data_IF_296688326743
#
_entry.id   IF_296688326743
#
_cell.length_a   1.000
_cell.length_b   1.000
_cell.length_c   1.000
_cell.angle_alpha   90.00
_cell.angle_beta   90.00
_cell.angle_gamma   90.00
#
_symmetry.space_group_name_H-M   'P 1'
#
loop_
_entity.id
_entity.type
_entity.pdbx_description
1 polymer ?
#
# COMPACT_ATOMS: atom_id res chain seq x y z
N UNK A 1 12.39 -12.87 -18.13
CA UNK A 1 12.04 -13.71 -16.87
C UNK A 1 12.15 -12.71 -15.50
N UNK A 2 12.91 -11.67 -15.37
CA UNK A 2 13.77 -11.01 -14.63
C UNK A 2 12.32 -9.39 -14.35
N UNK A 3 11.89 -9.21 -15.31
CA UNK A 3 10.75 -8.31 -15.16
C UNK A 3 9.44 -8.74 -14.41
N UNK A 4 9.10 -9.98 -14.54
CA UNK A 4 8.06 -11.03 -13.99
C UNK A 4 8.08 -10.88 -12.51
N UNK A 5 9.18 -11.47 -12.10
CA UNK A 5 10.15 -11.77 -10.40
C UNK A 5 9.73 -10.84 -9.83
N UNK A 6 10.43 -9.19 -10.30
CA UNK A 6 10.11 -7.66 -9.87
C UNK A 6 8.59 -8.01 -9.59
N UNK A 7 7.76 -7.78 -10.97
CA UNK A 7 6.50 -7.67 -10.76
C UNK A 7 5.78 -8.37 -9.29
N UNK A 8 5.71 -9.59 -9.18
CA UNK A 8 5.64 -10.37 -8.21
C UNK A 8 6.22 -10.26 -7.21
N UNK A 9 7.24 -10.05 -7.11
CA UNK A 9 7.75 -9.86 -5.34
C UNK A 9 7.19 -8.38 -4.88
N UNK A 10 6.83 -7.09 -6.21
CA UNK A 10 6.18 -6.61 -5.40
C UNK A 10 4.59 -6.08 -4.68
N UNK A 11 4.26 -7.51 -5.92
CA UNK A 11 2.63 -7.92 -5.65
C UNK A 11 2.56 -8.29 -4.47
N UNK A 12 3.54 -9.34 -4.42
CA UNK A 12 3.57 -9.92 -2.60
C UNK A 12 3.73 -9.07 -1.65
N UNK A 13 4.63 -8.58 -1.76
CA UNK A 13 5.41 -7.24 -0.98
C UNK A 13 4.08 -5.97 -0.36
N UNK A 14 3.30 -5.93 -1.11
CA UNK A 14 2.31 -5.09 -1.27
C UNK A 14 1.10 -5.77 -0.25
N UNK A 15 1.05 -7.03 -0.67
CA UNK A 15 -0.20 -7.86 0.33
C UNK A 15 0.47 -8.39 1.77
N UNK A 16 1.94 -8.56 1.70
CA UNK A 16 2.25 -8.40 3.40
C UNK A 16 2.53 -7.70 4.23
N UNK A 17 3.01 -6.26 3.43
CA UNK A 17 2.66 -5.09 4.04
C UNK A 17 1.17 -4.72 4.45
N UNK A 18 0.26 -4.38 3.47
CA UNK A 18 -0.71 -4.31 3.74
C UNK A 18 -1.48 -5.01 5.01
N UNK A 19 -1.64 -6.05 4.75
CA UNK A 19 -2.19 -7.41 5.65
C UNK A 19 -1.22 -6.92 6.92
N UNK A 20 0.08 -6.90 7.55
CA UNK A 20 0.65 -6.70 8.60
C UNK A 20 0.33 -5.14 9.19
N UNK A 21 -0.22 -4.37 7.84
CA UNK A 21 -0.64 -2.72 8.65
C UNK A 21 -1.82 -2.68 9.20
N UNK A 22 -2.87 -3.48 8.35
CA UNK A 22 -4.06 -3.84 8.70
C UNK A 22 -4.40 -4.55 9.89
N UNK A 23 -3.59 -5.31 10.51
CA UNK A 23 -3.55 -6.00 11.94
C UNK A 23 -3.16 -4.73 12.88
N UNK A 24 -1.79 -4.48 12.55
CA UNK A 24 -1.97 -3.64 13.26
C UNK A 24 -2.44 -2.43 13.76
N UNK A 25 -3.28 -1.73 12.67
CA UNK A 25 -4.17 -0.97 12.65
C UNK A 25 -5.73 -1.23 13.30
N UNK A 26 -6.03 -2.38 13.63
CA UNK A 26 -6.91 -3.17 14.28
C UNK A 26 -7.03 -2.87 15.61
N UNK A 27 -5.18 -3.45 16.10
CA UNK A 27 -4.88 -3.38 16.95
C UNK A 27 -4.81 -1.88 18.06
N UNK A 28 -4.13 -1.09 17.56
CA UNK A 28 -4.07 0.20 17.85
C UNK A 28 -5.51 0.75 18.19
N UNK A 29 -6.36 0.78 16.72
CA UNK A 29 -7.88 0.95 17.43
C UNK A 29 -8.88 0.63 18.29
N UNK A 30 -8.41 -0.97 18.53
CA UNK A 30 -8.38 -1.56 20.08
C UNK A 30 -8.47 -0.82 21.37
N UNK A 31 -7.13 -0.24 21.29
CA UNK A 31 -6.25 0.65 22.54
C UNK A 31 -6.85 2.18 22.75
N UNK A 32 -7.28 2.59 21.15
CA UNK A 32 -7.63 4.08 21.27
C UNK A 32 -6.60 4.91 21.32
N UNK A 33 -5.11 4.49 20.67
CA UNK A 33 -3.86 4.89 20.55
C UNK A 33 -4.18 5.60 18.76
N UNK A 34 -4.64 6.67 19.01
CA UNK A 34 -5.22 7.62 17.50
C UNK A 34 -4.06 7.75 16.68
N UNK A 35 -3.22 8.85 17.81
CA UNK A 35 -1.69 8.90 16.73
C UNK A 35 -0.93 7.70 15.87
N UNK A 36 -0.83 6.35 16.55
CA UNK A 36 -0.11 5.42 16.27
C UNK A 36 -1.13 4.63 14.29
N UNK A 37 -2.42 5.02 14.67
CA UNK A 37 -3.47 4.93 13.44
C UNK A 37 -3.19 5.78 12.86
N UNK A 38 -3.01 7.05 12.62
CA UNK A 38 -2.66 8.10 11.58
C UNK A 38 -0.82 8.25 11.31
N UNK A 39 0.07 7.57 12.05
CA UNK A 39 1.25 7.13 11.94
C UNK A 39 1.00 5.47 10.42
N UNK A 40 0.24 4.82 11.13
CA UNK A 40 -0.34 3.57 10.22
C UNK A 40 -0.69 4.33 8.89
N UNK A 41 -1.55 5.12 8.64
CA UNK A 41 -1.76 5.95 7.50
C UNK A 41 -1.45 6.40 6.52
N UNK A 42 0.19 7.20 7.28
CA UNK A 42 0.85 7.98 6.71
C UNK A 42 2.07 6.61 5.97
N UNK A 43 2.31 5.90 6.53
CA UNK A 43 3.10 4.62 6.10
C UNK A 43 2.21 3.76 5.34
N UNK A 44 1.09 3.35 5.34
CA UNK A 44 0.23 2.51 3.98
C UNK A 44 0.34 3.63 2.85
N UNK A 45 0.16 4.76 3.03
CA UNK A 45 0.21 6.48 1.90
C UNK A 45 1.56 5.93 1.15
N UNK A 46 2.42 6.15 2.14
CA UNK A 46 3.91 5.65 0.92
C UNK A 46 3.58 4.02 0.51
N UNK A 47 3.81 3.12 0.90
CA UNK A 47 3.05 1.80 0.25
C UNK A 47 2.63 1.98 -1.16
N UNK A 48 1.03 2.82 -1.06
CA UNK A 48 0.57 2.80 -2.08
C UNK A 48 1.12 3.44 -2.97
N UNK A 49 2.02 4.68 -2.91
CA UNK A 49 2.32 5.25 -3.67
C UNK A 49 3.58 4.62 -4.30
N UNK A 50 4.37 3.78 -3.54
CA UNK A 50 5.50 2.78 -4.62
C UNK A 50 4.26 1.93 -5.51
N UNK A 51 3.67 1.77 -4.75
CA UNK A 51 3.09 0.48 -5.86
C UNK A 51 2.43 1.36 -7.12
N UNK A 52 1.71 2.57 -6.80
CA UNK A 52 1.41 2.86 -7.75
C UNK A 52 2.08 3.57 -9.12
N UNK A 53 3.77 3.36 -8.75
CA UNK A 53 4.83 3.66 -9.43
C UNK A 53 5.16 2.32 -10.45
N UNK A 54 5.08 1.36 -9.75
CA UNK A 54 4.96 0.13 -10.14
C UNK A 54 3.85 -0.29 -10.94
N UNK A 55 2.76 0.05 -10.84
CA UNK A 55 1.48 0.15 -11.83
C UNK A 55 1.78 0.83 -12.78
N UNK A 56 2.31 2.33 -12.76
CA UNK A 56 2.71 3.10 -13.92
C UNK A 56 3.18 2.44 -14.46
N UNK A 57 4.80 2.01 -14.30
CA UNK A 57 5.63 1.85 -14.95
C UNK A 57 5.23 0.23 -16.16
N UNK A 58 4.13 -0.74 -14.89
CA UNK A 58 3.83 -2.10 -15.55
C UNK A 58 2.57 -1.96 -16.63
N UNK A 59 1.75 -0.83 -16.49
CA UNK A 59 0.65 -0.57 -16.90
C UNK A 59 0.44 -0.38 -18.46
N UNK A 60 1.73 0.03 -18.93
CA UNK A 60 2.57 0.36 -20.03
C UNK A 60 3.01 -0.14 -20.88
N UNK A 61 3.32 -0.95 -21.82
CA UNK A 61 4.68 -1.89 -22.19
C UNK A 61 5.63 -1.06 -23.13
N UNK A 62 5.36 0.07 -22.95
CA UNK A 62 6.75 1.30 -23.83
C UNK A 62 7.35 1.51 -22.37
N UNK A 63 6.87 1.23 -21.12
CA UNK A 63 7.45 1.77 -20.42
C UNK A 63 8.28 1.10 -19.34
N UNK A 64 7.88 -0.83 -19.91
CA UNK A 64 7.93 -1.57 -19.40
C UNK A 64 9.69 -1.76 -20.33
N UNK A 65 9.83 -1.83 -21.82
CA UNK A 65 10.58 -2.28 -22.46
C UNK A 65 11.87 -0.87 -21.88
N UNK A 66 11.45 0.27 -21.75
CA UNK A 66 12.52 1.25 -21.67
C UNK A 66 13.24 1.07 -20.43
N UNK A 67 12.37 0.13 -18.82
CA UNK A 67 12.71 0.30 -17.82
C UNK A 67 13.12 -0.82 -17.63
N UNK A 68 12.98 -2.39 -18.05
CA UNK A 68 12.77 -3.25 -17.83
C UNK A 68 13.75 -4.26 -19.18
N UNK A 69 13.29 -3.81 -20.22
CA UNK A 69 13.85 -4.35 -21.40
C UNK A 69 13.17 -5.50 -21.75
N UNK A 70 11.97 -6.10 -21.21
CA UNK A 70 11.41 -6.71 -21.48
C UNK A 70 10.09 -6.59 -20.62
N UNK A 71 8.74 -7.11 -21.14
CA UNK A 71 7.38 -7.37 -21.21
C UNK A 71 6.91 -8.49 -20.73
N UNK A 72 5.77 -7.63 -19.58
CA UNK A 72 5.10 -9.14 -18.79
C UNK A 72 3.21 -8.54 -18.47
N UNK A 73 2.51 -9.50 -19.16
CA UNK A 73 0.96 -9.35 -18.66
C UNK A 73 1.19 -9.35 -17.80
N UNK A 74 0.42 -7.90 -17.02
CA UNK A 74 0.19 -7.78 -15.56
C UNK A 74 -1.44 -8.43 -15.27
N UNK A 75 -1.83 -8.48 -13.99
CA UNK A 75 -2.83 -9.45 -13.75
C UNK A 75 -4.04 -7.49 -13.34
N UNK A 76 -5.14 -7.83 -12.87
CA UNK A 76 -5.88 -6.89 -12.46
C UNK A 76 -5.68 -6.50 -10.88
N UNK A 77 -4.76 -7.76 -10.04
CA UNK A 77 -4.53 -8.00 -9.10
C UNK A 77 -4.14 -6.64 -8.53
N UNK A 78 -2.61 -6.49 -9.13
CA UNK A 78 -2.39 -4.56 -8.90
C UNK A 78 -3.21 -3.83 -8.51
N UNK A 79 -4.16 -3.86 -9.49
CA UNK A 79 -5.03 -2.24 -9.23
C UNK A 79 -5.93 -2.53 -8.20
N UNK A 80 -6.24 -3.98 -7.62
CA UNK A 80 -7.51 -4.76 -6.43
C UNK A 80 -6.78 -4.34 -5.53
N UNK A 81 -5.21 -4.02 -5.27
CA UNK A 81 -4.60 -3.91 -3.93
C UNK A 81 -4.56 -2.65 -3.54
N UNK A 82 -4.19 -1.49 -4.78
CA UNK A 82 -3.99 0.05 -4.67
C UNK A 82 -4.98 0.48 -4.14
N UNK A 83 -6.43 -0.62 -4.85
CA UNK A 83 -7.85 0.04 -4.30
C UNK A 83 -8.12 0.00 -2.47
N UNK A 84 -7.63 -1.32 -1.94
CA UNK A 84 -7.75 -2.05 -0.87
C UNK A 84 -7.06 -0.98 -0.04
N UNK A 85 -5.78 -0.70 -0.37
CA UNK A 85 -5.10 0.49 -0.01
C UNK A 85 -5.46 1.80 0.35
N UNK A 86 -6.07 2.61 -0.56
CA UNK A 86 -6.85 3.65 -0.49
C UNK A 86 -7.88 3.55 0.36
N UNK A 87 -8.80 2.17 0.26
CA UNK A 87 -9.92 2.45 1.25
C UNK A 87 -9.03 2.07 3.10
N UNK A 88 -8.16 1.70 3.14
CA UNK A 88 -7.63 1.41 3.95
C UNK A 88 -7.01 2.69 4.87
N UNK A 89 -6.58 3.34 3.67
CA UNK A 89 -5.47 4.55 4.37
C UNK A 89 -6.44 5.54 4.80
N UNK A 90 -8.25 5.40 3.98
CA UNK A 90 -9.40 6.46 4.46
C UNK A 90 -10.03 6.27 5.86
N UNK A 91 -9.70 4.90 6.17
CA UNK A 91 -10.21 4.42 7.12
C UNK A 91 -9.32 4.71 8.54
N UNK A 92 -8.02 5.01 8.14
CA UNK A 92 -7.46 4.74 9.39
C UNK A 92 -6.85 6.12 9.64
N UNK A 93 -7.11 7.16 8.52
CA UNK A 93 -6.90 8.35 8.62
C UNK A 93 -7.99 9.25 9.26
N UNK A 94 -9.41 8.66 9.38
CA UNK A 94 -10.82 8.75 10.06
C UNK A 94 -10.15 8.87 11.47
N UNK A 95 -9.93 7.40 11.58
CA UNK A 95 -9.92 6.73 13.19
C UNK A 95 -9.20 7.78 13.80
N UNK A 96 -7.41 8.03 12.80
CA UNK A 96 -6.57 8.48 13.71
C UNK A 96 -6.25 10.29 13.91
N UNK A 97 -7.65 10.60 12.88
CA UNK A 97 -7.57 12.19 13.04
C UNK A 97 -8.26 12.26 14.31
N UNK A 98 -8.81 11.86 14.90
CA UNK A 98 -9.47 12.07 16.51
C UNK A 98 -8.54 11.55 17.91
N UNK A 99 -7.14 12.46 17.63
CA UNK A 99 -5.85 12.59 18.53
C UNK A 99 -6.96 13.39 19.55
N UNK A 100 -7.23 12.58 20.47
CA UNK A 100 -7.10 13.24 22.06
C UNK A 100 -6.26 14.07 22.70
N UNK A 101 -6.22 15.06 23.06
CA UNK A 101 -4.92 15.20 24.02
C UNK A 101 -4.75 14.39 24.88
N UNK A 102 -3.41 14.29 24.98
CA UNK A 102 -2.93 13.44 26.44
C UNK A 102 -3.59 14.18 27.24
N UNK A 103 -4.45 13.91 28.22
CA UNK A 103 -4.79 14.17 29.50
C UNK A 103 -4.03 14.78 30.17
N UNK A 104 -3.12 15.60 30.63
CA UNK A 104 -1.94 15.74 31.35
C UNK A 104 -2.56 15.96 32.78
#
# INVERSE_FOLDING_TARGET
MIASLIYWVVVVGLIVWGVWMAILSAYWARHQQNGNLFFIAIMNTLGLLAGLLVWWVFNHQNWQYYWLSSTVNTSNLLGLILICYVVLIVIEFIQGRGIKPEKA
#
